data_IF_697475477327
#
_entry.id   IF_697475477327
#
_cell.length_a   1.000
_cell.length_b   1.000
_cell.length_c   1.000
_cell.angle_alpha   90.00
_cell.angle_beta   90.00
_cell.angle_gamma   90.00
#
_symmetry.space_group_name_H-M   'P 1'
#
loop_
_entity.id
_entity.type
_entity.pdbx_description
1 polymer ?
#
# COMPACT_ATOMS: atom_id res chain seq x y z
N UNK A 1 2.57 -1.58 -1.36
CA UNK A 1 1.07 -2.10 -1.47
C UNK A 1 1.50 -3.15 -2.48
N UNK A 2 1.54 -4.22 -2.40
CA UNK A 2 1.56 -5.57 -3.53
C UNK A 2 0.42 -5.14 -4.27
N UNK A 3 0.61 -5.20 -5.58
CA UNK A 3 -0.66 -4.67 -6.92
C UNK A 3 -0.29 -5.56 -8.10
N UNK A 4 -1.15 -5.73 -8.95
CA UNK A 4 -1.22 -6.76 -10.04
C UNK A 4 -1.92 -5.40 -10.93
N UNK A 5 -1.29 -5.69 -12.79
CA UNK A 5 -2.01 -5.01 -13.35
C UNK A 5 -2.52 -3.65 -13.46
N UNK A 6 -1.59 -3.24 -12.62
CA UNK A 6 -1.30 -1.18 -12.84
C UNK A 6 -1.36 -1.03 -14.30
N UNK A 7 -1.97 0.20 -14.58
CA UNK A 7 -2.42 1.68 -15.81
C UNK A 7 -2.71 2.40 -15.05
N UNK A 8 -2.18 3.43 -15.91
CA UNK A 8 -2.32 4.78 -15.82
C UNK A 8 -3.23 5.15 -16.69
N UNK A 9 -3.86 5.91 -16.32
CA UNK A 9 -5.08 7.03 -17.27
C UNK A 9 -4.77 8.39 -16.68
N UNK A 10 -5.90 9.41 -17.47
CA UNK A 10 -6.55 10.63 -17.40
C UNK A 10 -8.22 10.39 -16.48
N UNK A 11 -7.92 11.39 -15.71
CA UNK A 11 -9.39 11.98 -15.47
C UNK A 11 -9.04 12.90 -15.16
N UNK A 12 -10.00 13.74 -15.05
CA UNK A 12 -10.43 15.43 -15.29
C UNK A 12 -8.78 16.24 -15.30
N UNK A 13 -7.94 15.79 -16.09
CA UNK A 13 -7.08 16.37 -16.63
C UNK A 13 -5.56 15.39 -15.47
N UNK A 14 -6.04 15.08 -14.96
CA UNK A 14 -4.75 14.62 -13.09
C UNK A 14 -4.66 13.24 -13.89
N UNK A 15 -3.25 12.76 -13.52
CA UNK A 15 -2.82 11.61 -13.80
C UNK A 15 -3.38 10.95 -12.52
N UNK A 16 -4.45 9.41 -12.80
CA UNK A 16 -4.63 8.13 -12.29
C UNK A 16 -3.83 7.07 -12.44
N UNK A 17 -4.29 6.41 -11.24
CA UNK A 17 -3.83 4.77 -11.88
C UNK A 17 -4.83 3.74 -11.51
N UNK A 18 -5.14 3.00 -12.19
CA UNK A 18 -5.79 1.56 -11.88
C UNK A 18 -5.07 0.42 -11.73
N UNK A 19 -5.40 -0.16 -10.54
CA UNK A 19 -4.53 -1.59 -9.92
C UNK A 19 -5.28 -2.77 -9.31
N UNK A 20 -5.20 -3.70 -9.69
CA UNK A 20 -5.46 -5.08 -8.30
C UNK A 20 -5.30 -5.17 -7.19
N UNK A 21 -5.57 -5.43 -6.28
CA UNK A 21 -5.56 -5.99 -5.22
C UNK A 21 -5.78 -7.14 -4.36
N UNK A 22 -5.14 -8.09 -3.73
CA UNK A 22 -5.90 -9.09 -3.32
C UNK A 22 -6.09 -8.57 -1.91
N UNK A 23 -7.69 -8.71 -1.77
CA UNK A 23 -7.81 -8.15 0.09
C UNK A 23 -7.56 -9.52 0.94
N UNK A 24 -7.96 -10.60 0.54
CA UNK A 24 -7.22 -11.80 1.82
C UNK A 24 -5.78 -12.49 1.61
N UNK A 25 -5.07 -12.56 2.95
CA UNK A 25 -4.20 -12.76 2.76
C UNK A 25 -3.78 -14.83 2.18
N UNK A 26 -3.16 -14.82 1.51
CA UNK A 26 -3.37 -16.14 0.78
C UNK A 26 -4.21 -16.86 -0.03
N UNK A 27 -5.19 -15.71 -0.75
CA UNK A 27 -6.28 -16.21 -1.37
C UNK A 27 -6.16 -15.43 -2.70
N UNK A 28 -5.60 -15.95 -3.63
CA UNK A 28 -5.48 -14.87 -5.18
C UNK A 28 -6.97 -14.83 -5.78
N UNK A 29 -7.62 -15.73 -5.79
CA UNK A 29 -8.61 -15.87 -6.42
C UNK A 29 -9.84 -14.51 -6.59
N UNK A 30 -9.98 -13.63 -5.24
CA UNK A 30 -10.69 -12.84 -4.85
C UNK A 30 -9.81 -11.01 -5.40
N UNK A 31 -10.24 -10.59 -6.21
CA UNK A 31 -9.67 -9.71 -6.47
C UNK A 31 -10.19 -8.51 -6.30
N UNK A 32 -9.73 -7.07 -5.91
CA UNK A 32 -10.57 -6.27 -5.83
C UNK A 32 -9.63 -5.32 -6.90
N UNK A 33 -10.29 -4.12 -7.54
CA UNK A 33 -9.90 -3.08 -8.59
C UNK A 33 -9.97 -1.56 -7.53
N UNK A 34 -9.32 -1.28 -7.40
CA UNK A 34 -8.24 0.20 -7.02
C UNK A 34 -8.28 1.43 -8.07
N UNK A 35 -8.81 2.53 -7.93
CA UNK A 35 -8.77 3.54 -8.36
C UNK A 35 -7.94 4.96 -7.49
N UNK A 36 -6.35 5.30 -7.83
CA UNK A 36 -6.01 6.24 -7.02
C UNK A 36 -5.36 7.21 -8.23
N UNK A 37 -5.33 8.42 -7.37
CA UNK A 37 -4.51 9.79 -8.27
C UNK A 37 -3.59 9.64 -7.46
N UNK A 38 -2.51 9.71 -8.51
CA UNK A 38 -1.09 9.85 -8.09
C UNK A 38 -1.01 10.77 -7.51
N UNK A 39 -0.03 10.79 -6.69
CA UNK A 39 0.79 11.97 -5.51
C UNK A 39 1.88 12.35 -6.45
N UNK A 40 2.32 11.25 -6.72
CA UNK A 40 3.91 11.26 -7.12
C UNK A 40 4.62 10.52 -7.64
N UNK A 41 5.86 9.94 -7.89
CA UNK A 41 6.53 9.00 -8.40
C UNK A 41 7.95 8.98 -8.03
N UNK A 42 8.47 7.67 -7.25
CA UNK A 42 9.73 7.80 -6.47
C UNK A 42 10.15 6.76 -7.38
N UNK A 43 11.70 7.34 -7.22
CA UNK A 43 12.52 5.91 -7.43
C UNK A 43 13.07 5.44 -6.36
N UNK A 44 12.98 3.74 -6.59
CA UNK A 44 13.25 3.05 -5.46
C UNK A 44 13.90 2.15 -6.07
N UNK A 45 15.50 1.64 -4.97
CA UNK A 45 16.34 1.11 -5.60
C UNK A 45 16.56 -0.16 -4.17
N UNK A 46 16.50 -0.95 -4.93
CA UNK A 46 16.52 -2.36 -4.79
C UNK A 46 18.23 -2.77 -3.77
N UNK A 47 17.94 -3.91 -2.98
CA UNK A 47 19.34 -4.37 -2.10
C UNK A 47 20.36 -5.08 -3.73
N UNK A 48 20.02 -4.80 -4.71
CA UNK A 48 20.51 -5.31 -5.77
C UNK A 48 20.66 -4.37 -6.21
N UNK A 49 20.50 -3.09 -6.10
CA UNK A 49 21.21 -2.21 -6.95
C UNK A 49 20.42 -1.68 -7.71
N UNK A 50 19.54 -2.46 -8.20
CA UNK A 50 18.19 -2.01 -9.50
C UNK A 50 17.51 -0.82 -9.04
N UNK A 51 17.37 0.23 -9.91
CA UNK A 51 16.49 1.38 -9.56
C UNK A 51 14.76 1.12 -10.37
N UNK A 52 13.51 1.29 -9.59
CA UNK A 52 12.46 1.27 -10.21
C UNK A 52 11.55 2.12 -9.83
N UNK A 53 10.31 2.81 -10.49
CA UNK A 53 9.50 3.69 -10.32
C UNK A 53 8.24 3.28 -9.72
N UNK A 54 8.16 4.01 -8.99
CA UNK A 54 6.59 3.68 -8.37
C UNK A 54 5.73 4.66 -7.92
N UNK A 55 4.93 4.51 -8.25
CA UNK A 55 3.65 5.54 -7.79
C UNK A 55 3.15 5.45 -6.43
N UNK A 56 3.42 6.78 -5.90
CA UNK A 56 2.88 7.05 -4.78
C UNK A 56 1.35 7.78 -4.45
N UNK A 57 0.51 6.92 -4.14
CA UNK A 57 -1.19 7.83 -3.88
C UNK A 57 -0.93 7.87 -2.24
N UNK A 58 -2.09 8.45 -1.72
CA UNK A 58 -2.20 9.04 -1.19
C UNK A 58 -3.65 8.06 -0.82
N UNK A 59 -4.37 7.32 0.79
CA UNK A 59 -5.09 6.69 1.01
C UNK A 59 -5.12 6.69 2.21
N UNK A 60 -6.73 6.03 3.20
CA UNK A 60 -6.57 6.14 4.47
C UNK A 60 -6.52 5.12 5.13
N UNK A 61 -5.07 4.73 6.18
CA UNK A 61 -4.93 3.70 6.96
C UNK A 61 -5.85 3.51 8.10
N UNK A 62 -6.92 2.81 8.17
CA UNK A 62 -7.64 2.14 9.24
C UNK A 62 -6.26 0.93 9.86
N UNK A 63 -6.41 1.35 11.14
CA UNK A 63 -5.50 0.28 11.90
C UNK A 63 -6.31 0.35 13.40
N UNK A 64 -6.58 -0.94 14.68
CA UNK A 64 -7.49 -0.12 15.56
C UNK A 64 -8.65 1.07 15.47
N UNK A 65 -8.46 1.73 16.60
CA UNK A 65 -9.51 2.55 16.36
C UNK A 65 -8.94 3.86 15.26
N UNK A 66 -7.23 3.74 14.90
CA UNK A 66 -6.70 4.91 14.38
C UNK A 66 -7.35 5.00 12.48
N UNK A 67 -7.69 5.67 11.88
CA UNK A 67 -7.91 6.41 10.63
C UNK A 67 -7.48 7.66 10.45
N UNK A 68 -6.44 7.57 9.86
CA UNK A 68 -5.43 8.88 9.39
C UNK A 68 -5.28 8.64 7.83
N UNK A 69 -4.90 9.76 6.48
CA UNK A 69 -3.91 9.98 5.77
C UNK A 69 -2.79 9.33 5.44
N UNK A 70 -2.01 8.65 4.81
CA UNK A 70 -1.03 7.84 4.54
C UNK A 70 -0.73 8.21 2.80
N UNK A 71 0.70 8.39 2.80
CA UNK A 71 1.17 8.06 1.53
C UNK A 71 1.81 6.73 1.24
N UNK A 72 1.85 6.09 0.18
CA UNK A 72 2.19 4.65 -0.14
C UNK A 72 2.48 4.08 -1.70
N UNK A 73 3.33 3.48 -1.48
CA UNK A 73 4.36 3.19 -3.29
C UNK A 73 3.47 1.86 -3.35
N UNK A 74 2.51 1.39 -4.52
CA UNK A 74 2.89 0.70 -5.35
C UNK A 74 3.53 -0.48 -6.24
N UNK A 75 3.21 -1.31 -5.68
CA UNK A 75 4.60 -2.12 -6.60
C UNK A 75 3.93 -3.60 -6.89
N UNK A 76 4.62 -4.14 -8.06
CA UNK A 76 4.23 -5.49 -8.68
C UNK A 76 5.39 -6.87 -7.83
N UNK A 77 5.09 -7.08 -7.24
CA UNK A 77 6.04 -8.55 -6.42
C UNK A 77 5.48 -9.53 -5.87
N UNK A 78 5.70 -10.83 -6.67
CA UNK A 78 4.80 -11.60 -6.32
C UNK A 78 5.41 -12.61 -5.59
N UNK A 79 6.04 -12.32 -4.40
CA UNK A 79 7.32 -13.14 -3.76
C UNK A 79 7.03 -12.44 -2.16
N UNK A 80 5.95 -11.53 -1.91
CA UNK A 80 5.82 -10.89 -0.72
C UNK A 80 5.03 -11.61 0.57
N UNK A 81 5.76 -11.94 1.84
CA UNK A 81 4.74 -12.76 2.58
C UNK A 81 3.54 -11.87 3.28
N UNK A 82 3.94 -10.35 2.91
CA UNK A 82 2.91 -9.59 3.47
C UNK A 82 2.56 -8.50 2.39
N UNK A 83 1.11 -8.26 2.18
CA UNK A 83 0.47 -7.77 0.59
C UNK A 83 1.11 -6.17 1.13
N UNK A 84 1.41 -5.65 2.34
CA UNK A 84 1.83 -4.05 2.82
C UNK A 84 3.04 -4.17 3.42
N UNK A 85 3.64 -3.23 3.50
CA UNK A 85 4.85 -2.73 4.44
C UNK A 85 4.39 -1.32 4.83
N UNK A 86 4.26 -1.15 5.99
CA UNK A 86 4.10 0.13 6.78
C UNK A 86 5.13 0.74 7.25
N UNK A 87 6.26 1.63 6.51
CA UNK A 87 7.20 2.48 6.73
C UNK A 87 7.25 3.44 8.13
N UNK A 88 8.22 3.89 8.31
CA UNK A 88 8.25 4.75 9.80
C UNK A 88 7.44 5.99 9.34
N UNK A 89 7.23 6.70 8.31
CA UNK A 89 6.43 7.94 8.28
C UNK A 89 4.75 7.90 8.12
N UNK A 90 4.90 6.89 8.33
CA UNK A 90 3.02 6.21 8.24
C UNK A 90 2.58 6.04 9.84
N UNK A 91 3.84 5.80 10.14
CA UNK A 91 3.77 5.67 11.75
C UNK A 91 4.13 6.28 13.05
N UNK A 92 4.74 7.32 12.55
CA UNK A 92 5.50 8.72 13.14
C UNK A 92 4.13 9.14 13.60
N UNK A 93 4.18 9.40 15.03
CA UNK A 93 3.26 10.18 15.95
C UNK A 93 2.11 9.69 16.29
N UNK A 94 1.70 8.22 15.17
CA UNK A 94 0.65 7.33 15.29
C UNK A 94 0.60 6.08 15.82
N UNK A 95 1.53 5.25 15.76
CA UNK A 95 1.73 4.09 16.20
C UNK A 95 3.33 3.68 16.94
N UNK A 96 3.14 2.97 18.35
CA UNK A 96 4.26 1.98 18.51
C UNK A 96 4.38 0.71 18.18
N UNK A 97 5.75 0.12 17.60
CA UNK A 97 5.52 -1.13 17.67
C UNK A 97 6.22 -2.15 18.35
N UNK A 98 5.39 -2.89 19.50
CA UNK A 98 6.07 -4.13 20.16
C UNK A 98 6.58 -5.66 19.31
N UNK A 99 7.65 -5.68 19.18
CA UNK A 99 8.37 -6.78 18.26
C UNK A 99 7.83 -7.60 18.49
N UNK A 100 7.92 -8.36 19.99
CA UNK A 100 7.99 -9.35 20.97
C UNK A 100 6.28 -10.37 20.55
N UNK A 101 5.00 -9.06 20.77
CA UNK A 101 3.93 -9.54 19.78
C UNK A 101 3.10 -9.50 18.20
N UNK A 102 1.99 -9.57 18.05
CA UNK A 102 1.70 -9.78 16.78
C UNK A 102 0.31 -9.53 17.28
N UNK A 103 -0.71 -8.88 16.34
CA UNK A 103 -1.72 -8.81 16.45
C UNK A 103 -2.55 -8.14 17.22
N UNK A 104 -1.80 -7.28 17.89
CA UNK A 104 -2.40 -6.56 19.16
C UNK A 104 -3.50 -5.31 18.95
N UNK A 105 -3.70 -5.23 17.85
CA UNK A 105 -4.65 -4.77 17.74
C UNK A 105 -5.85 -5.43 16.85
N UNK A 106 -6.71 -5.35 17.55
CA UNK A 106 -7.64 -6.16 16.78
C UNK A 106 -8.48 -5.52 15.78
N UNK A 107 -9.08 -6.20 15.07
CA UNK A 107 -10.21 -5.99 13.48
C UNK A 107 -11.16 -4.85 14.36
N UNK A 108 -10.97 -3.31 13.65
CA UNK A 108 -12.36 -2.25 14.03
C UNK A 108 -13.40 -3.35 14.12
N UNK A 109 -14.58 -3.39 15.36
CA UNK A 109 -15.62 -3.71 15.39
C UNK A 109 -16.53 -3.05 14.49
N UNK A 110 -17.39 -3.38 13.45
CA UNK A 110 -17.83 -2.53 11.85
C UNK A 110 -18.59 -3.75 11.41
#
# INVERSE_FOLDING_TARGET
>A
MHTFGIKEYKKDGKKWVKFGVHPKQGDITIEHECHAKVFDMRTVRDSGGHETYRYVIETRLKIGYLCYPIKMTLTTRDNMKFHMLLGRTAMEGQLLVEPEASFILQAPQG
#
